data_IF_172011802151
#
_entry.id   IF_172011802151
#
_cell.length_a   1.000
_cell.length_b   1.000
_cell.length_c   1.000
_cell.angle_alpha   90.00
_cell.angle_beta   90.00
_cell.angle_gamma   90.00
#
_symmetry.space_group_name_H-M   'P 1'
#
loop_
_entity.id
_entity.type
_entity.pdbx_description
1 polymer ?
#
# COMPACT_ATOMS: atom_id res chain seq x y z
N UNK A 1 -21.18 12.35 -15.24
CA UNK A 1 -21.71 10.73 -15.00
C UNK A 1 -22.39 10.51 -13.68
N UNK A 2 -23.68 10.73 -13.37
CA UNK A 2 -24.73 10.62 -12.56
C UNK A 2 -24.49 10.03 -10.86
N UNK A 3 -22.81 9.99 -10.91
CA UNK A 3 -22.37 9.95 -9.58
C UNK A 3 -21.00 9.53 -9.58
N UNK A 4 -20.58 11.02 -9.69
CA UNK A 4 -19.10 10.48 -9.51
C UNK A 4 -18.40 10.52 -7.89
N UNK A 5 -17.86 10.02 -7.90
CA UNK A 5 -16.80 9.72 -6.91
C UNK A 5 -15.70 10.57 -6.23
N UNK A 6 -15.95 11.54 -5.58
CA UNK A 6 -14.54 12.51 -5.30
C UNK A 6 -13.79 11.81 -4.35
N UNK A 7 -12.63 11.91 -5.13
CA UNK A 7 -11.38 11.25 -4.62
C UNK A 7 -10.41 12.08 -3.78
N UNK A 8 -9.37 12.45 -3.08
CA UNK A 8 -8.38 12.38 -2.13
C UNK A 8 -7.33 11.74 -2.45
N UNK A 9 -6.20 12.16 -2.65
CA UNK A 9 -4.88 10.98 -2.73
C UNK A 9 -3.95 11.80 -2.53
N UNK A 10 -3.10 11.06 -0.85
CA UNK A 10 -2.77 11.33 0.09
C UNK A 10 -1.30 10.84 -0.26
N UNK A 11 -0.19 10.92 -0.11
CA UNK A 11 1.01 10.34 -0.03
C UNK A 11 1.45 9.78 -1.48
N UNK A 12 0.93 10.57 -2.61
CA UNK A 12 0.88 10.06 -4.11
C UNK A 12 1.67 9.57 -4.52
N UNK A 13 2.77 9.88 -4.32
CA UNK A 13 4.09 9.37 -5.06
C UNK A 13 3.87 9.53 -6.16
N UNK A 14 4.22 8.49 -7.48
CA UNK A 14 3.39 8.85 -8.68
C UNK A 14 2.41 8.42 -9.25
N UNK A 15 1.18 8.36 -8.68
CA UNK A 15 0.00 8.50 -9.21
C UNK A 15 -0.74 6.90 -8.81
N UNK A 16 -0.48 5.65 -8.10
CA UNK A 16 -0.45 4.23 -8.07
C UNK A 16 -1.88 4.49 -7.95
N UNK A 17 -2.63 5.07 -6.75
CA UNK A 17 -3.82 5.16 -6.61
C UNK A 17 -4.53 5.66 -7.51
N UNK A 18 -4.64 6.63 -8.05
CA UNK A 18 -4.64 7.17 -8.91
C UNK A 18 -5.17 6.77 -10.48
N UNK A 19 -4.04 6.10 -10.93
CA UNK A 19 -4.08 5.39 -11.98
C UNK A 19 -4.94 3.75 -11.72
N UNK A 20 -5.19 3.38 -10.46
CA UNK A 20 -5.54 2.06 -10.13
C UNK A 20 -7.72 2.82 -10.40
N UNK A 21 -7.81 3.91 -9.53
CA UNK A 21 -9.07 4.18 -9.38
C UNK A 21 -9.93 4.80 -10.51
N UNK A 22 -9.01 5.84 -11.73
CA UNK A 22 -9.15 6.42 -12.66
C UNK A 22 -8.94 6.06 -14.36
N UNK A 23 -7.81 4.44 -13.72
CA UNK A 23 -7.18 4.08 -15.17
C UNK A 23 -6.11 5.19 -16.00
N UNK A 24 -5.69 4.69 -17.18
CA UNK A 24 -4.61 5.71 -17.86
C UNK A 24 -5.34 5.89 -19.07
N UNK A 25 -5.80 7.11 -19.21
CA UNK A 25 -6.54 7.41 -20.34
C UNK A 25 -7.80 6.44 -20.43
N UNK A 26 -8.52 6.44 -19.67
CA UNK A 26 -9.81 5.58 -19.52
C UNK A 26 -9.62 4.21 -19.45
N UNK A 27 -8.46 3.51 -19.60
CA UNK A 27 -8.11 2.39 -19.95
C UNK A 27 -7.53 1.67 -18.68
N UNK A 28 -7.80 0.31 -18.72
CA UNK A 28 -7.64 -0.59 -17.38
C UNK A 28 -6.34 -1.02 -17.16
N UNK A 29 -5.72 -1.31 -15.98
CA UNK A 29 -4.24 -1.47 -16.01
C UNK A 29 -4.70 -3.02 -15.85
N UNK A 30 -5.32 -3.64 -15.50
CA UNK A 30 -5.97 -5.50 -15.03
C UNK A 30 -5.57 -6.00 -16.82
N UNK A 31 -5.83 -4.91 -17.96
CA UNK A 31 -5.94 -5.61 -19.05
C UNK A 31 -4.39 -5.29 -19.64
N UNK A 32 -3.29 -4.40 -18.73
CA UNK A 32 -2.15 -4.17 -19.52
C UNK A 32 -2.89 -2.69 -20.43
N UNK A 33 -3.35 -2.18 -20.04
CA UNK A 33 -4.04 -1.11 -20.61
C UNK A 33 -4.90 -1.46 -22.08
N UNK A 34 -5.39 -2.36 -22.06
CA UNK A 34 -6.08 -2.43 -23.81
C UNK A 34 -7.49 -2.35 -23.86
N UNK A 35 -7.86 -2.84 -22.83
CA UNK A 35 -9.57 -2.26 -22.43
C UNK A 35 -9.86 -1.02 -21.93
N UNK A 36 -10.91 -0.86 -22.05
CA UNK A 36 -11.40 0.36 -21.28
C UNK A 36 -11.53 0.38 -20.03
N UNK A 37 -12.06 1.01 -18.87
CA UNK A 37 -11.92 1.22 -18.14
C UNK A 37 -13.10 2.33 -17.56
N UNK A 38 -14.75 1.86 -17.33
CA UNK A 38 -15.42 3.17 -17.11
C UNK A 38 -15.94 2.98 -15.25
N UNK A 39 -14.94 4.10 -14.74
CA UNK A 39 -14.58 4.26 -13.40
C UNK A 39 -15.61 5.93 -13.30
N UNK A 40 -16.01 5.75 -12.05
CA UNK A 40 -16.88 6.81 -11.38
C UNK A 40 -15.95 7.79 -10.36
N UNK A 41 -14.56 7.14 -10.34
CA UNK A 41 -13.93 8.00 -9.41
C UNK A 41 -13.42 9.07 -9.59
N UNK A 42 -13.09 10.34 -9.16
CA UNK A 42 -12.37 11.53 -10.21
C UNK A 42 -11.66 12.09 -8.38
N UNK A 43 -10.27 12.12 -8.92
CA UNK A 43 -8.98 12.77 -8.12
C UNK A 43 -9.10 14.22 -7.99
N UNK A 44 -9.99 14.62 -7.02
CA UNK A 44 -9.86 16.09 -7.47
C UNK A 44 -9.14 16.83 -6.20
N UNK A 45 -8.36 16.46 -5.65
CA UNK A 45 -7.17 16.93 -4.97
C UNK A 45 -6.28 15.57 -4.58
N UNK A 46 -5.17 16.18 -4.58
CA UNK A 46 -3.49 15.24 -4.55
C UNK A 46 -2.39 15.71 -3.97
N UNK A 47 -1.70 15.22 -2.79
CA UNK A 47 -0.59 15.14 -2.12
C UNK A 47 0.15 14.48 -2.33
N UNK A 48 1.41 15.15 -2.67
CA UNK A 48 2.78 14.24 -2.06
C UNK A 48 4.36 15.63 -1.96
N UNK A 49 4.97 14.79 -0.86
CA UNK A 49 5.85 15.14 -0.26
C UNK A 49 7.00 14.62 0.12
N UNK A 50 8.35 14.51 -0.28
CA UNK A 50 9.73 13.89 -0.06
C UNK A 50 10.62 14.58 0.82
N UNK A 51 10.33 14.71 2.21
CA UNK A 51 11.34 15.84 2.82
C UNK A 51 12.62 15.58 3.07
N UNK A 52 13.12 14.57 2.79
CA UNK A 52 14.84 14.10 2.60
C UNK A 52 15.04 14.39 1.49
N UNK A 53 14.37 15.50 0.48
CA UNK A 53 14.82 15.73 -1.08
C UNK A 53 14.67 17.01 -1.71
N UNK A 54 16.17 17.60 -1.50
CA UNK A 54 15.54 19.70 -2.20
C UNK A 54 14.75 19.21 -3.69
N UNK A 55 14.78 18.30 -4.63
CA UNK A 55 14.00 18.54 -5.76
C UNK A 55 12.95 17.15 -5.38
N UNK A 56 11.73 17.75 -5.97
CA UNK A 56 10.62 16.85 -5.50
C UNK A 56 10.15 15.89 -7.00
N UNK A 57 10.83 15.27 -6.77
CA UNK A 57 10.82 14.68 -8.24
C UNK A 57 9.69 13.62 -8.24
N UNK A 58 9.26 12.64 -7.30
CA UNK A 58 7.84 12.23 -7.33
C UNK A 58 6.81 13.48 -7.90
N UNK A 59 6.77 14.07 -7.16
CA UNK A 59 5.79 15.42 -7.13
C UNK A 59 5.77 16.10 -9.15
N UNK A 60 6.96 15.97 -9.34
CA UNK A 60 7.23 16.98 -10.86
C UNK A 60 6.80 15.86 -11.77
N UNK A 61 6.78 14.17 -11.71
CA UNK A 61 6.72 12.96 -12.63
C UNK A 61 4.89 13.22 -12.19
N UNK A 62 4.38 13.48 -10.95
CA UNK A 62 2.75 12.83 -10.51
C UNK A 62 2.41 14.54 -11.82
N UNK A 63 2.53 15.79 -11.81
CA UNK A 63 2.26 16.91 -12.20
C UNK A 63 2.22 16.63 -13.51
N UNK A 64 3.42 16.15 -14.12
CA UNK A 64 3.60 15.95 -15.90
C UNK A 64 3.06 14.96 -16.10
N UNK A 65 2.05 13.80 -15.53
CA UNK A 65 1.27 12.60 -15.82
C UNK A 65 0.06 13.14 -15.51
N UNK A 66 -0.58 14.21 -14.39
CA UNK A 66 -2.13 14.62 -14.33
C UNK A 66 -2.35 15.99 -14.31
N UNK A 67 -1.44 16.99 -14.73
CA UNK A 67 -1.18 18.38 -14.09
C UNK A 67 -1.01 18.76 -12.68
N UNK A 68 -0.73 20.27 -12.55
CA UNK A 68 -0.48 20.48 -11.62
C UNK A 68 -1.89 21.55 -10.54
N UNK A 69 -2.40 20.92 -11.37
CA UNK A 69 -3.79 22.16 -11.10
C UNK A 69 -4.48 20.71 -9.64
N UNK A 70 -4.28 21.29 -8.62
CA UNK A 70 -5.09 20.45 -7.26
C UNK A 70 -3.88 19.49 -6.75
N UNK A 71 -2.95 19.33 -7.18
CA UNK A 71 -1.67 18.97 -6.57
C UNK A 71 -0.76 19.74 -5.64
N UNK A 72 -0.99 19.37 -4.56
CA UNK A 72 -0.38 19.89 -3.40
C UNK A 72 1.11 19.31 -3.09
N UNK A 73 2.12 19.84 -3.33
CA UNK A 73 3.68 19.69 -3.27
C UNK A 73 4.39 20.38 -1.62
N UNK A 74 3.27 19.97 -1.02
CA UNK A 74 3.68 20.51 0.74
C UNK A 74 3.85 19.45 1.50
N UNK A 75 4.29 20.15 2.61
CA UNK A 75 4.04 18.46 3.17
C UNK A 75 2.79 18.42 4.40
N UNK A 76 2.11 17.40 4.13
CA UNK A 76 0.63 17.04 4.55
C UNK A 76 0.20 17.93 6.22
N UNK A 77 1.03 17.74 7.11
CA UNK A 77 1.30 18.11 8.45
C UNK A 77 0.97 19.57 8.80
N UNK A 78 1.74 20.77 7.96
CA UNK A 78 1.34 21.92 7.68
C UNK A 78 0.29 22.01 6.83
N UNK A 79 -0.44 21.42 6.00
CA UNK A 79 -1.59 21.98 5.01
C UNK A 79 -2.73 21.97 5.93
N UNK A 80 -3.66 22.93 5.71
CA UNK A 80 -4.16 23.83 6.53
C UNK A 80 -5.72 22.68 5.87
N UNK A 81 -6.44 21.88 6.53
CA UNK A 81 -7.81 20.77 5.96
C UNK A 81 -8.73 21.67 5.30
N UNK A 82 -9.07 23.24 5.57
CA UNK A 82 -9.81 23.87 4.48
C UNK A 82 -9.62 24.18 3.26
N UNK A 83 -8.24 23.71 2.64
CA UNK A 83 -7.77 23.87 1.56
C UNK A 83 -7.89 23.01 1.06
N UNK A 84 -8.19 21.99 1.25
CA UNK A 84 -8.13 20.47 1.28
C UNK A 84 -9.82 20.47 0.46
N UNK A 85 -10.34 19.68 -0.54
CA UNK A 85 -11.80 19.79 -1.20
C UNK A 85 -12.78 18.39 -0.38
N UNK A 86 -13.92 18.92 -0.29
CA UNK A 86 -14.79 18.01 0.40
C UNK A 86 -14.66 16.40 -0.75
N UNK A 87 -14.91 15.35 0.23
CA UNK A 87 -14.83 14.34 -0.77
C UNK A 87 -14.90 13.09 -0.92
N UNK A 88 -15.49 12.10 -1.19
CA UNK A 88 -16.38 10.98 -0.86
C UNK A 88 -15.12 9.67 -0.27
N UNK A 89 -14.26 9.81 -1.05
CA UNK A 89 -13.03 8.78 -0.81
C UNK A 89 -11.89 9.54 -0.22
N UNK A 90 -11.00 8.91 0.75
CA UNK A 90 -9.84 9.46 0.94
C UNK A 90 -8.92 7.92 0.61
N UNK A 91 -7.64 8.49 -0.19
CA UNK A 91 -6.68 7.31 -0.15
C UNK A 91 -4.97 7.71 0.06
N UNK A 92 -4.47 6.79 0.12
CA UNK A 92 -3.63 6.89 0.22
C UNK A 92 -2.20 5.91 1.25
N UNK A 93 -1.24 5.89 0.38
CA UNK A 93 0.04 4.48 1.29
C UNK A 93 0.99 5.17 2.02
N UNK A 94 0.65 5.46 3.50
CA UNK A 94 1.40 6.31 4.41
C UNK A 94 2.65 5.36 4.85
N UNK A 95 3.35 6.34 5.27
CA UNK A 95 5.14 5.97 5.47
C UNK A 95 4.63 4.67 6.59
N UNK A 96 5.18 3.56 6.97
CA UNK A 96 5.57 3.01 8.35
C UNK A 96 6.39 3.05 8.91
N UNK A 97 5.76 3.81 9.96
CA UNK A 97 6.37 4.72 10.95
C UNK A 97 6.05 4.02 12.74
N UNK A 98 6.46 4.30 13.67
CA UNK A 98 5.98 4.24 15.19
C UNK A 98 5.25 4.98 15.54
N UNK A 99 3.92 4.61 15.71
CA UNK A 99 2.81 5.02 15.55
C UNK A 99 2.11 5.61 17.14
N UNK A 100 2.62 5.89 17.99
CA UNK A 100 2.74 6.18 19.75
C UNK A 100 2.45 7.45 19.61
N UNK A 101 1.51 7.68 20.49
CA UNK A 101 0.79 9.32 21.26
C UNK A 101 1.87 9.53 21.95
N UNK A 102 1.61 11.33 22.13
CA UNK A 102 1.98 11.28 23.87
C UNK A 102 1.35 12.50 24.23
N UNK A 103 1.32 12.21 25.67
CA UNK A 103 0.24 13.18 26.39
C UNK A 103 1.20 14.42 26.92
N UNK A 104 0.75 15.70 26.36
CA UNK A 104 1.76 16.89 27.23
C UNK A 104 0.62 17.14 28.46
N UNK A 105 1.20 17.17 29.68
CA UNK A 105 0.62 17.48 31.42
C UNK A 105 0.06 18.78 31.16
N UNK A 106 -0.10 19.52 30.46
CA UNK A 106 -0.90 20.93 30.44
C UNK A 106 -1.38 21.01 29.53
N UNK A 107 -3.12 21.46 29.30
CA UNK A 107 -4.30 20.93 28.73
C UNK A 107 -4.95 19.95 27.76
N UNK A 108 -5.78 19.52 29.18
CA UNK A 108 -6.47 18.67 28.31
C UNK A 108 -7.50 19.15 27.10
N UNK A 109 -7.64 18.34 26.50
CA UNK A 109 -8.63 18.25 25.22
C UNK A 109 -7.69 18.09 23.76
N UNK A 110 -6.25 17.73 23.28
CA UNK A 110 -5.81 17.55 22.52
C UNK A 110 -5.23 16.27 22.28
N UNK A 111 -5.30 15.01 21.84
CA UNK A 111 -4.61 14.13 21.19
C UNK A 111 -3.57 14.40 20.20
N UNK A 112 -2.07 14.89 20.50
CA UNK A 112 -1.31 15.16 19.98
C UNK A 112 -0.10 13.64 19.78
N UNK A 113 -0.70 13.19 18.68
CA UNK A 113 0.20 12.09 18.07
C UNK A 113 1.81 12.60 17.75
N UNK A 114 2.43 11.73 17.40
CA UNK A 114 4.27 12.06 17.86
C UNK A 114 4.08 12.65 16.46
N UNK A 115 4.91 13.94 17.10
CA UNK A 115 5.51 14.85 15.68
C UNK A 115 6.18 13.99 14.48
N UNK A 116 5.52 14.45 13.17
CA UNK A 116 6.06 13.63 11.91
C UNK A 116 5.63 12.52 11.65
N UNK A 117 4.72 11.56 12.47
CA UNK A 117 4.15 10.65 12.02
C UNK A 117 3.21 11.07 10.94
N UNK A 118 2.93 10.39 9.91
CA UNK A 118 1.90 10.87 8.77
C UNK A 118 0.86 9.89 8.86
N UNK A 119 0.32 9.46 10.18
CA UNK A 119 -1.40 8.97 10.48
C UNK A 119 -1.86 9.68 10.80
N UNK A 120 -1.58 10.54 11.53
CA UNK A 120 -2.06 11.86 12.41
C UNK A 120 -2.48 12.67 11.22
N UNK A 121 -1.74 12.94 10.24
CA UNK A 121 -2.18 13.82 9.41
C UNK A 121 -3.43 13.15 8.61
N UNK A 122 -3.31 12.08 8.67
CA UNK A 122 -4.58 11.29 7.89
C UNK A 122 -5.83 11.64 8.88
N UNK A 123 -5.70 11.50 10.25
CA UNK A 123 -6.63 11.27 11.32
C UNK A 123 -6.86 13.11 11.31
N UNK A 124 -5.88 14.00 11.42
CA UNK A 124 -6.37 14.79 11.53
C UNK A 124 -7.83 15.71 10.44
N UNK A 125 -7.13 15.34 9.39
CA UNK A 125 -8.28 15.61 8.13
C UNK A 125 -9.54 15.20 8.20
N UNK A 126 -9.14 13.91 9.10
CA UNK A 126 -11.07 13.31 8.99
C UNK A 126 -11.27 13.88 10.36
N UNK A 127 -10.44 14.31 11.14
CA UNK A 127 -11.77 14.72 12.34
C UNK A 127 -12.09 16.05 12.52
N UNK A 128 -11.28 17.13 11.49
CA UNK A 128 -11.37 18.57 11.28
C UNK A 128 -12.86 18.36 10.03
N UNK A 129 -13.18 17.72 8.77
CA UNK A 129 -13.68 17.78 7.89
C UNK A 129 -15.11 18.33 8.94
N UNK A 130 -15.70 19.35 8.16
CA UNK A 130 -17.03 18.81 8.35
C UNK A 130 -17.92 18.25 7.57
N UNK A 131 -17.36 17.70 6.26
CA UNK A 131 -18.20 16.77 5.70
C UNK A 131 -16.78 15.55 5.77
N UNK A 132 -16.92 14.81 6.39
CA UNK A 132 -16.48 13.17 6.73
C UNK A 132 -16.30 12.54 5.29
N UNK A 133 -15.14 12.15 4.94
CA UNK A 133 -15.16 11.29 3.76
C UNK A 133 -15.87 9.48 4.29
N UNK A 134 -17.19 9.73 2.75
CA UNK A 134 -17.61 8.45 3.32
C UNK A 134 -17.07 7.03 3.20
N UNK A 135 -15.35 7.12 2.65
CA UNK A 135 -14.54 6.01 2.45
C UNK A 135 -13.56 6.51 2.60
N UNK A 136 -12.40 5.47 3.27
CA UNK A 136 -11.34 5.51 3.20
C UNK A 136 -10.45 4.25 2.37
N UNK A 137 -9.65 4.14 1.89
CA UNK A 137 -8.47 3.06 1.02
C UNK A 137 -7.64 3.46 1.45
N UNK A 138 -6.74 2.94 2.46
CA UNK A 138 -5.27 3.12 2.71
C UNK A 138 -4.34 2.00 2.68
N UNK A 139 -3.18 1.96 2.66
CA UNK A 139 -2.19 0.85 1.93
C UNK A 139 -1.13 1.13 2.99
N UNK A 140 -0.18 0.08 3.66
CA UNK A 140 0.44 -0.25 4.29
C UNK A 140 1.15 -1.49 4.23
N UNK A 141 2.74 -1.80 4.31
CA UNK A 141 3.25 -3.00 4.86
C UNK A 141 2.80 -3.72 5.84
N UNK A 142 2.84 -5.00 5.11
CA UNK A 142 1.83 -6.19 6.06
C UNK A 142 2.64 -5.84 7.71
N UNK A 143 3.73 -5.55 8.16
CA UNK A 143 4.52 -5.87 9.44
C UNK A 143 3.57 -5.25 10.10
N UNK A 144 2.33 -3.82 9.84
CA UNK A 144 1.63 -3.03 10.27
C UNK A 144 1.18 -4.05 11.61
N UNK A 145 0.17 -5.01 11.19
CA UNK A 145 -0.36 -6.07 12.14
C UNK A 145 0.09 -6.39 13.33
N UNK A 146 1.66 -6.17 13.49
CA UNK A 146 2.69 -6.68 14.54
C UNK A 146 3.52 -5.55 14.77
N UNK A 147 3.18 -4.28 14.73
CA UNK A 147 4.05 -3.08 14.91
C UNK A 147 3.51 -2.76 16.14
N UNK A 148 4.59 -2.36 17.10
CA UNK A 148 5.66 -1.88 17.08
C UNK A 148 6.68 -3.13 17.93
N UNK A 149 7.61 -3.64 16.98
CA UNK A 149 8.39 -4.96 17.36
C UNK A 149 8.49 -4.98 18.69
N UNK A 150 8.06 -4.33 20.04
CA UNK A 150 8.37 -4.35 20.94
C UNK A 150 7.08 -4.62 21.94
N UNK A 151 5.85 -4.20 20.98
CA UNK A 151 5.21 -4.22 21.62
C UNK A 151 3.87 -4.96 20.53
N UNK A 152 3.69 -5.88 20.09
CA UNK A 152 3.54 -6.84 18.97
C UNK A 152 2.01 -6.33 18.92
N UNK A 153 1.36 -5.31 17.55
CA UNK A 153 -0.03 -4.90 17.28
C UNK A 153 -0.53 -3.59 18.08
N UNK A 154 0.31 -3.09 18.53
CA UNK A 154 -0.10 -2.11 19.15
C UNK A 154 -0.25 -0.24 18.48
N UNK A 155 0.30 -0.80 17.17
CA UNK A 155 0.18 0.50 16.12
C UNK A 155 -1.03 0.48 15.15
N UNK A 156 -1.13 -0.94 15.16
CA UNK A 156 -2.48 -1.58 14.24
C UNK A 156 -3.65 -1.04 15.00
N UNK A 157 -3.84 -1.12 16.29
CA UNK A 157 -4.94 -1.41 17.40
C UNK A 157 -4.92 0.41 17.60
N UNK A 158 -4.10 1.09 17.42
CA UNK A 158 -3.91 2.64 17.50
C UNK A 158 -5.16 2.85 16.67
N UNK A 159 -4.25 2.75 15.50
CA UNK A 159 -5.01 2.86 14.09
C UNK A 159 -6.82 2.54 14.08
N UNK A 160 -6.95 1.39 14.40
CA UNK A 160 -8.35 0.80 14.23
C UNK A 160 -9.08 1.56 15.19
N UNK A 161 -8.46 2.07 16.68
CA UNK A 161 -9.10 2.94 17.84
C UNK A 161 -9.73 4.27 17.01
N UNK A 162 -8.69 4.69 16.62
CA UNK A 162 -8.82 5.69 16.12
C UNK A 162 -9.87 6.19 14.70
N UNK A 163 -9.93 4.99 14.30
CA UNK A 163 -11.16 5.39 12.97
C UNK A 163 -12.48 4.69 13.74
N UNK A 164 -12.14 3.92 15.22
CA UNK A 164 -13.37 3.93 16.17
C UNK A 164 -14.01 5.07 16.10
N UNK A 165 -13.16 5.79 17.14
CA UNK A 165 -13.57 7.38 17.54
C UNK A 165 -13.90 8.05 16.55
N UNK A 166 -13.96 7.82 15.25
CA UNK A 166 -14.25 8.53 14.47
C UNK A 166 -15.42 8.54 13.40
N UNK A 167 -15.98 7.09 13.86
CA UNK A 167 -17.15 6.39 13.55
C UNK A 167 -17.25 5.29 12.67
N UNK A 168 -15.89 5.37 12.38
CA UNK A 168 -15.46 4.56 11.04
C UNK A 168 -15.79 2.83 11.73
N UNK A 169 -16.63 1.94 10.66
CA UNK A 169 -16.00 0.16 10.22
C UNK A 169 -15.02 0.24 9.36
N UNK A 170 -14.21 -1.26 9.87
CA UNK A 170 -12.77 -1.14 9.17
C UNK A 170 -12.63 -2.32 8.65
N UNK A 171 -12.49 -3.04 7.70
CA UNK A 171 -11.83 -4.22 6.83
C UNK A 171 -10.43 -3.86 6.79
N UNK A 172 -9.91 -4.63 6.74
CA UNK A 172 -8.75 -5.00 6.39
C UNK A 172 -8.20 -6.46 5.68
N UNK A 173 -7.02 -6.62 4.63
CA UNK A 173 -6.57 -7.52 3.98
C UNK A 173 -5.56 -7.76 3.87
N UNK A 174 -4.20 -8.54 3.98
CA UNK A 174 -3.18 -9.11 3.63
C UNK A 174 -3.12 -9.41 2.34
N UNK A 175 -3.01 -8.71 1.21
CA UNK A 175 -2.64 -9.31 -0.43
C UNK A 175 -1.45 -9.03 -0.53
N UNK A 176 -1.08 -10.17 -1.21
CA UNK A 176 0.00 -10.60 -2.19
C UNK A 176 0.05 -11.01 -3.71
N UNK A 177 0.14 -9.98 -4.05
CA UNK A 177 -0.50 -9.37 -5.69
C UNK A 177 -0.18 -10.35 -6.73
N UNK A 178 1.14 -11.26 -6.64
CA UNK A 178 0.92 -12.80 -7.12
C UNK A 178 0.27 -13.75 -7.05
N UNK A 179 -0.52 -13.63 -5.72
CA UNK A 179 -1.25 -15.00 -5.34
C UNK A 179 -2.74 -14.59 -6.18
N UNK A 180 -2.89 -13.75 -7.12
CA UNK A 180 -3.77 -13.36 -7.75
C UNK A 180 -3.62 -12.86 -8.94
N UNK A 181 -2.32 -13.61 -9.89
CA UNK A 181 -2.08 -13.68 -11.14
C UNK A 181 -1.48 -11.93 -11.54
N UNK A 182 -1.34 -11.11 -10.64
CA UNK A 182 -0.08 -9.96 -10.75
C UNK A 182 0.77 -10.42 -10.74
N UNK A 183 1.91 -9.70 -11.43
CA UNK A 183 3.17 -10.35 -12.02
C UNK A 183 4.63 -10.12 -10.53
N UNK A 184 4.29 -9.46 -9.59
CA UNK A 184 5.29 -9.52 -8.20
C UNK A 184 4.61 -10.00 -6.69
N UNK A 185 5.67 -10.50 -6.34
CA UNK A 185 5.67 -11.77 -4.57
C UNK A 185 5.62 -10.09 -3.68
N UNK A 186 4.37 -9.04 -4.35
CA UNK A 186 4.52 -7.19 -3.71
C UNK A 186 3.72 -7.57 -2.24
N UNK A 187 3.43 -7.97 -0.87
CA UNK A 187 2.65 -8.68 0.27
C UNK A 187 2.32 -7.28 0.77
N UNK A 188 1.15 -6.55 0.88
CA UNK A 188 0.86 -5.27 1.66
C UNK A 188 -0.55 -5.72 2.12
N UNK A 189 -0.81 -5.10 3.31
CA UNK A 189 -2.18 -4.63 3.92
C UNK A 189 -2.91 -3.54 3.69
N UNK A 190 -4.24 -3.92 2.96
CA UNK A 190 -4.87 -2.96 2.88
C UNK A 190 -6.03 -3.28 3.72
N UNK A 191 -6.59 -1.48 3.82
CA UNK A 191 -7.10 -1.37 4.92
C UNK A 191 -8.35 -0.22 3.99
N UNK A 192 -9.68 -0.83 4.27
CA UNK A 192 -10.95 0.12 3.60
C UNK A 192 -11.58 0.22 5.18
N UNK A 193 -12.29 1.62 5.44
CA UNK A 193 -13.36 2.17 6.14
C UNK A 193 -14.17 3.11 6.01
N UNK A 194 -15.05 2.50 6.46
CA UNK A 194 -17.00 2.88 6.10
C UNK A 194 -17.29 4.14 7.31
N UNK A 195 -17.90 4.94 6.64
CA UNK A 195 -18.31 5.84 7.74
C UNK A 195 -19.86 5.29 8.12
N UNK A 196 -20.04 5.78 9.57
CA UNK A 196 -21.44 5.33 9.91
C UNK A 196 -22.58 5.90 8.94
N UNK A 197 -23.60 5.08 8.89
CA UNK A 197 -24.46 6.08 7.92
C UNK A 197 -24.45 5.64 6.53
N UNK A 198 -23.25 5.02 6.14
CA UNK A 198 -23.37 4.43 4.88
C UNK A 198 -23.80 3.26 4.88
N UNK A 199 -24.38 2.90 3.90
CA UNK A 199 -24.92 1.18 3.39
C UNK A 199 -24.74 -0.04 3.60
N UNK A 200 -22.59 0.58 3.03
CA UNK A 200 -22.11 -0.80 3.25
C UNK A 200 -21.58 -0.65 4.89
N UNK A 201 -21.86 0.43 5.82
CA UNK A 201 -21.06 0.13 7.43
C UNK A 201 -22.70 -0.22 7.98
N UNK A 202 -24.31 -0.23 7.26
CA UNK A 202 -25.05 -0.80 7.59
C UNK A 202 -25.19 -1.94 7.45
N UNK A 203 -24.44 -2.62 5.78
CA UNK A 203 -24.82 -4.08 5.86
C UNK A 203 -23.82 -5.17 6.62
N UNK A 204 -22.54 -4.29 6.89
CA UNK A 204 -21.92 -4.79 8.10
C UNK A 204 -22.50 -5.18 9.64
N UNK A 205 -23.29 -4.73 9.66
CA UNK A 205 -24.16 -5.19 10.75
C UNK A 205 -25.29 -6.30 10.88
N UNK A 206 -25.46 -6.61 9.41
CA UNK A 206 -26.88 -7.76 8.98
C UNK A 206 -26.08 -9.02 9.08
N UNK A 207 -24.65 -8.90 9.09
CA UNK A 207 -24.18 -10.78 8.52
C UNK A 207 -23.28 -10.67 9.68
N UNK A 208 -22.97 -12.06 9.81
CA UNK A 208 -21.78 -12.62 10.56
C UNK A 208 -20.53 -11.73 10.49
N UNK A 209 -19.62 -11.45 11.01
CA UNK A 209 -17.94 -10.95 10.96
C UNK A 209 -17.38 -11.85 9.77
N UNK A 210 -17.43 -13.12 10.24
CA UNK A 210 -16.05 -14.26 9.24
C UNK A 210 -17.25 -14.41 7.99
N UNK A 211 -18.35 -14.21 7.76
CA UNK A 211 -19.38 -13.83 6.36
C UNK A 211 -18.43 -12.70 5.74
N UNK A 212 -18.76 -11.28 6.47
CA UNK A 212 -17.93 -10.14 5.76
C UNK A 212 -16.64 -10.62 5.42
N UNK A 213 -16.10 -11.05 6.33
CA UNK A 213 -14.36 -11.03 5.61
C UNK A 213 -14.23 -12.64 4.54
N UNK A 214 -15.28 -13.29 5.03
CA UNK A 214 -14.55 -14.17 3.84
C UNK A 214 -15.46 -14.05 2.22
N UNK A 215 -16.94 -13.81 2.38
CA UNK A 215 -17.81 -13.37 1.11
C UNK A 215 -17.78 -12.06 0.59
N UNK A 216 -18.76 -11.27 1.42
CA UNK A 216 -19.64 -10.57 1.23
C UNK A 216 -19.04 -9.12 1.05
N UNK A 217 -17.47 -9.33 2.07
CA UNK A 217 -16.99 -7.81 2.46
C UNK A 217 -16.64 -6.90 1.14
N UNK A 218 -15.68 -6.01 0.96
CA UNK A 218 -15.30 -5.62 -0.56
C UNK A 218 -14.30 -6.07 -0.68
N UNK A 219 -13.36 -6.58 0.40
CA UNK A 219 -11.93 -7.17 -0.08
C UNK A 219 -12.22 -8.95 -0.33
N UNK A 220 -13.64 -9.26 -0.02
CA UNK A 220 -13.71 -10.51 -0.25
C UNK A 220 -14.18 -10.87 -1.74
N UNK A 221 -14.72 -9.78 -2.32
CA UNK A 221 -14.88 -9.56 -3.63
C UNK A 221 -13.83 -8.74 -4.81
N UNK A 222 -12.91 -8.46 -3.89
CA UNK A 222 -11.71 -8.07 -5.04
C UNK A 222 -10.98 -8.93 -4.85
N UNK A 223 -10.59 -9.79 -3.94
CA UNK A 223 -9.26 -10.65 -3.58
C UNK A 223 -10.22 -11.89 -2.53
N UNK A 224 -10.25 -13.22 -3.22
CA UNK A 224 -11.37 -14.07 -2.31
C UNK A 224 -10.00 -14.77 -1.63
N UNK A 225 -10.47 -15.56 -0.48
CA UNK A 225 -9.89 -16.35 -0.16
C UNK A 225 -10.43 -17.40 1.14
N UNK A 226 -9.55 -18.32 1.22
CA UNK A 226 -10.27 -19.63 2.31
C UNK A 226 -9.82 -19.35 3.69
N UNK A 227 -10.05 -19.58 4.46
CA UNK A 227 -10.12 -19.97 6.14
C UNK A 227 -10.21 -21.34 6.61
N UNK A 228 -8.78 -22.23 6.76
CA UNK A 228 -9.13 -23.49 7.63
C UNK A 228 -9.82 -23.53 8.89
N UNK A 229 -10.15 -22.27 9.37
CA UNK A 229 -10.48 -21.86 10.77
C UNK A 229 -11.83 -20.77 11.12
N UNK A 230 -12.41 -21.34 10.34
CA UNK A 230 -14.13 -20.48 10.54
C UNK A 230 -14.47 -20.52 11.43
N UNK A 231 -14.47 -21.57 12.12
CA UNK A 231 -15.51 -22.22 12.88
C UNK A 231 -14.90 -21.05 14.41
N UNK A 232 -13.94 -20.83 14.79
CA UNK A 232 -13.36 -19.86 15.61
C UNK A 232 -11.93 -18.72 15.43
N UNK A 233 -12.83 -17.50 14.83
CA UNK A 233 -11.96 -16.11 14.99
C UNK A 233 -11.88 -15.76 16.16
N UNK A 234 -10.27 -15.57 15.85
CA UNK A 234 -10.01 -14.01 16.89
C UNK A 234 -10.76 -13.15 17.27
N UNK A 235 -11.13 -13.24 18.52
CA UNK A 235 -12.15 -11.74 18.78
C UNK A 235 -12.06 -11.41 19.92
N UNK A 236 -11.53 -10.25 19.85
CA UNK A 236 -11.47 -8.87 21.10
C UNK A 236 -12.42 -7.52 20.99
N UNK A 237 -12.41 -6.71 21.78
CA UNK A 237 -12.66 -5.46 21.82
C UNK A 237 -11.55 -4.45 21.93
N UNK A 238 -11.59 -3.54 21.45
CA UNK A 238 -10.85 -2.21 21.69
C UNK A 238 -11.87 -1.54 23.03
N UNK A 239 -10.33 -1.48 23.85
CA UNK A 239 -10.88 -0.49 25.29
C UNK A 239 -10.48 0.49 25.75
N UNK A 240 -11.09 1.20 26.28
CA UNK A 240 -10.48 2.93 26.32
C UNK A 240 -10.45 3.74 25.46
N UNK A 241 -9.66 4.72 25.38
CA UNK A 241 -9.64 5.67 24.41
C UNK A 241 -7.95 5.19 23.54
N UNK A 242 -7.43 6.22 22.57
CA UNK A 242 -6.38 5.87 22.09
C UNK A 242 -5.24 5.80 22.99
N UNK A 243 -4.64 7.04 24.14
CA UNK A 243 -4.07 6.86 24.99
C UNK A 243 -4.09 5.53 25.55
N UNK A 244 -4.67 4.90 25.93
CA UNK A 244 -4.79 3.57 26.88
C UNK A 244 -4.59 2.34 26.19
N UNK A 245 -5.02 2.42 24.69
CA UNK A 245 -4.80 1.36 23.74
C UNK A 245 -3.09 1.85 23.30
N UNK A 246 -2.39 3.38 23.19
CA UNK A 246 -1.03 3.07 23.32
C UNK A 246 0.06 2.73 24.13
N UNK A 247 -0.61 3.08 25.67
CA UNK A 247 -0.15 2.30 26.85
C UNK A 247 -0.15 0.72 27.19
N UNK A 248 -0.91 0.55 26.95
CA UNK A 248 -1.52 -0.78 27.16
C UNK A 248 -1.83 -1.96 26.63
N UNK A 249 -2.19 -1.75 25.13
CA UNK A 249 -2.39 -2.83 24.05
C UNK A 249 -0.91 -3.86 24.09
N UNK A 250 -1.42 -5.11 24.21
CA UNK A 250 -1.08 -6.17 24.25
C UNK A 250 1.12 -5.95 25.02
N UNK A 251 0.64 -5.05 26.33
CA UNK A 251 1.59 -4.87 26.88
C UNK A 251 2.37 -5.97 27.74
N UNK A 252 3.24 -6.02 27.38
CA UNK A 252 4.04 -7.79 27.70
C UNK A 252 3.94 -8.84 26.91
N UNK A 253 3.02 -8.94 26.08
CA UNK A 253 2.67 -10.20 25.08
C UNK A 253 3.71 -10.37 24.16
N UNK A 254 3.88 -11.78 24.29
CA UNK A 254 5.26 -12.03 23.32
C UNK A 254 4.07 -12.62 21.54
N UNK A 255 3.02 -13.14 21.33
CA UNK A 255 2.22 -12.99 20.35
C UNK A 255 1.40 -11.94 19.97
N UNK A 256 0.98 -11.61 18.12
CA UNK A 256 0.18 -10.69 17.64
C UNK A 256 -1.07 -11.16 17.75
N UNK A 257 -1.95 -10.15 17.89
CA UNK A 257 -3.60 -10.30 17.77
C UNK A 257 -4.14 -10.56 16.78
N UNK A 258 -3.75 -10.13 15.37
CA UNK A 258 -3.92 -9.71 14.44
C UNK A 258 -3.84 -10.74 13.40
N UNK A 259 -4.69 -10.93 12.67
CA UNK A 259 -4.61 -11.83 11.62
C UNK A 259 -4.42 -11.16 10.03
N UNK A 260 -3.92 -11.94 9.10
CA UNK A 260 -4.33 -11.37 7.82
C UNK A 260 -4.95 -10.85 7.49
N UNK A 261 -6.46 -10.96 7.81
CA UNK A 261 -7.93 -10.50 7.63
C UNK A 261 -8.51 -10.11 8.81
N UNK A 262 -9.71 -9.27 8.55
CA UNK A 262 -10.35 -8.81 9.96
C UNK A 262 -11.34 -7.83 9.60
N UNK A 263 -12.19 -7.62 10.58
CA UNK A 263 -13.40 -6.59 10.59
C UNK A 263 -13.43 -6.19 11.84
N UNK A 264 -13.48 -4.64 11.79
CA UNK A 264 -13.49 -4.00 13.32
C UNK A 264 -15.13 -3.46 12.82
N UNK A 265 -15.72 -3.26 13.42
CA UNK A 265 -16.99 -2.12 14.25
C UNK A 265 -17.68 -1.77 15.48
N UNK A 266 -17.18 -0.71 15.97
CA UNK A 266 -18.16 -0.71 17.24
C UNK A 266 -16.38 -0.96 18.43
N UNK A 267 -15.58 -1.09 17.88
CA UNK A 267 -14.42 -1.44 18.66
C UNK A 267 -14.46 -2.87 18.86
N UNK A 268 -15.58 -3.78 18.49
CA UNK A 268 -15.46 -4.92 18.98
C UNK A 268 -14.27 -5.56 17.21
N UNK A 269 -13.50 -6.10 17.17
CA UNK A 269 -12.16 -7.13 16.05
C UNK A 269 -12.87 -8.63 16.32
N UNK A 270 -13.07 -8.79 14.91
CA UNK A 270 -12.55 -9.76 14.42
C UNK A 270 -11.86 -10.22 13.97
N UNK A 271 -11.25 -11.02 13.54
CA UNK A 271 -9.95 -11.31 13.02
C UNK A 271 -9.31 -12.81 12.38
N UNK A 272 -9.15 -13.06 11.27
CA UNK A 272 -9.11 -14.38 10.32
C UNK A 272 -7.37 -15.06 9.66
N UNK A 273 -6.94 -15.98 9.67
CA UNK A 273 -6.02 -16.02 9.60
C UNK A 273 -6.57 -16.96 7.76
N UNK A 274 -6.16 -16.24 7.06
CA UNK A 274 -6.65 -16.91 5.75
C UNK A 274 -5.81 -17.15 4.62
N UNK A 275 -6.14 -17.78 3.51
CA UNK A 275 -5.06 -17.79 1.99
C UNK A 275 -5.59 -17.51 1.04
N UNK A 276 -5.10 -17.32 -0.20
CA UNK A 276 -5.36 -16.76 -1.01
C UNK A 276 -6.67 -17.94 -1.84
N UNK A 277 -7.53 -17.38 -2.73
CA UNK A 277 -8.20 -18.29 -3.12
C UNK A 277 -8.32 -17.99 -4.85
N UNK A 278 -7.11 -18.34 -6.09
CA UNK A 278 -7.15 -17.44 -7.05
C UNK A 278 -6.75 -18.84 -8.33
N UNK A 279 -7.71 -19.22 -8.72
CA UNK A 279 -7.14 -19.98 -10.26
C UNK A 279 -6.86 -19.57 -11.55
N UNK A 280 -7.19 -18.26 -11.63
CA UNK A 280 -7.17 -17.06 -12.74
C UNK A 280 -5.49 -17.61 -13.24
N UNK A 281 -5.29 -16.73 -13.90
CA UNK A 281 -3.95 -16.81 -15.29
C UNK A 281 -3.02 -15.75 -14.51
N UNK A 282 -2.03 -16.33 -14.35
CA UNK A 282 -0.58 -16.32 -14.25
C UNK A 282 -0.04 -15.15 -14.72
N UNK A 283 0.74 -13.89 -14.33
CA UNK A 283 1.80 -13.14 -14.89
C UNK A 283 3.14 -13.16 -14.30
N UNK A 284 4.03 -13.64 -15.23
CA UNK A 284 5.30 -13.87 -15.12
C UNK A 284 6.25 -12.99 -15.26
N UNK A 285 7.39 -13.21 -15.02
CA UNK A 285 8.52 -11.73 -14.84
C UNK A 285 8.56 -12.01 -16.68
N UNK A 286 8.91 -13.15 -17.46
CA UNK A 286 9.14 -13.25 -18.86
C UNK A 286 8.19 -12.80 -19.40
N UNK A 287 7.03 -12.52 -19.10
CA UNK A 287 5.40 -11.93 -20.30
C UNK A 287 6.36 -10.41 -20.18
N UNK A 288 6.63 -9.79 -18.89
CA UNK A 288 6.90 -8.20 -19.00
C UNK A 288 8.29 -7.70 -19.70
N UNK A 289 9.62 -8.89 -19.76
CA UNK A 289 10.42 -8.38 -20.29
C UNK A 289 10.63 -7.66 -21.81
N UNK A 290 10.95 -6.67 -21.79
CA UNK A 290 11.28 -5.78 -23.34
C UNK A 290 12.05 -6.80 -24.31
N UNK A 291 10.87 -6.79 -25.21
CA UNK A 291 11.55 -7.69 -26.75
C UNK A 291 11.94 -6.38 -27.51
N UNK A 292 13.59 -6.21 -27.20
CA UNK A 292 13.77 -5.01 -28.03
C UNK A 292 15.87 -5.14 -27.54
N UNK A 293 16.10 -4.01 -28.06
CA UNK A 293 17.53 -3.53 -27.55
C UNK A 293 16.97 -2.73 -26.08
N UNK A 294 17.73 -3.40 -25.36
CA UNK A 294 18.19 -2.49 -23.94
C UNK A 294 19.77 -2.03 -23.74
N UNK A 295 19.38 -0.78 -23.55
CA UNK A 295 21.39 -0.11 -23.80
C UNK A 295 22.23 -1.24 -23.12
N UNK A 296 23.61 -0.82 -23.58
CA UNK A 296 24.42 -1.71 -22.86
C UNK A 296 24.69 -1.44 -21.45
N UNK A 297 24.89 -0.34 -20.35
CA UNK A 297 24.91 -0.24 -19.22
C UNK A 297 24.27 -1.02 -18.98
N UNK A 298 22.72 -1.70 -19.12
CA UNK A 298 22.09 -2.43 -18.04
C UNK A 298 22.93 -4.01 -17.99
N UNK A 299 23.46 -4.04 -18.92
CA UNK A 299 24.46 -5.62 -19.01
C UNK A 299 25.22 -5.29 -17.68
N UNK A 300 25.48 -6.39 -17.44
CA UNK A 300 26.92 -6.82 -16.41
C UNK A 300 27.92 -7.25 -16.91
N UNK A 301 28.82 -6.37 -16.31
CA UNK A 301 30.76 -6.78 -16.77
C UNK A 301 30.60 -8.42 -15.98
N UNK A 302 30.67 -9.16 -17.14
CA UNK A 302 31.45 -10.16 -16.57
C UNK A 302 32.73 -10.63 -15.62
N UNK A 303 33.05 -9.44 -15.45
CA UNK A 303 34.72 -9.01 -14.58
C UNK A 303 33.43 -8.61 -12.95
N UNK A 304 32.46 -8.41 -13.04
CA UNK A 304 31.64 -8.03 -11.67
C UNK A 304 30.73 -9.36 -11.62
N UNK A 305 30.44 -10.29 -11.99
CA UNK A 305 29.62 -11.53 -11.97
C UNK A 305 30.16 -12.01 -10.65
N UNK A 306 31.16 -12.30 -10.22
CA UNK A 306 31.03 -13.14 -8.71
C UNK A 306 31.16 -11.84 -7.47
N UNK A 307 31.48 -10.75 -7.75
CA UNK A 307 30.62 -9.60 -6.92
C UNK A 307 29.12 -9.31 -6.68
N UNK A 308 28.48 -9.80 -7.54
CA UNK A 308 26.97 -10.13 -7.71
C UNK A 308 26.53 -11.32 -7.28
N UNK A 309 27.27 -12.30 -7.24
CA UNK A 309 26.92 -13.49 -6.57
C UNK A 309 27.62 -13.46 -5.35
N UNK A 310 28.62 -13.04 -4.84
CA UNK A 310 29.03 -13.11 -3.51
C UNK A 310 28.09 -11.82 -2.51
N UNK A 311 27.22 -10.86 -3.09
CA UNK A 311 26.56 -9.76 -2.62
C UNK A 311 25.09 -10.49 -2.88
N UNK A 312 24.89 -11.39 -3.37
CA UNK A 312 23.55 -12.27 -3.26
C UNK A 312 23.23 -13.36 -2.68
N UNK A 313 24.52 -13.87 -2.44
CA UNK A 313 24.91 -15.04 -1.62
C UNK A 313 23.99 -14.75 -0.08
N UNK A 314 24.23 -16.07 0.35
CA UNK A 314 24.29 -16.06 1.95
C UNK A 314 25.54 -15.75 2.67
N UNK A 315 25.62 -14.88 3.84
CA UNK A 315 26.43 -14.33 4.57
C UNK A 315 26.21 -14.52 6.47
N UNK A 316 27.46 -15.22 6.74
CA UNK A 316 27.36 -15.29 8.38
C UNK A 316 29.04 -14.58 8.41
N UNK A 317 28.98 -13.54 9.03
CA UNK A 317 30.45 -12.63 9.31
C UNK A 317 30.01 -12.05 10.65
N UNK A 318 31.51 -12.34 11.14
CA UNK A 318 31.53 -11.57 12.32
C UNK A 318 31.48 -9.64 11.94
N UNK A 319 30.54 -8.78 12.57
CA UNK A 319 31.58 -7.23 12.05
C UNK A 319 31.05 -6.71 13.76
N UNK A 320 32.24 -5.48 13.20
CA UNK A 320 32.34 -4.26 14.20
C UNK A 320 31.61 -3.39 13.83
N UNK A 321 30.27 -2.75 14.73
CA UNK A 321 29.94 -1.35 14.51
C UNK A 321 30.90 -0.21 14.75
N UNK A 322 30.68 0.72 14.31
CA UNK A 322 31.31 2.33 14.55
C UNK A 322 31.57 2.52 15.89
N UNK A 323 31.15 2.00 16.60
CA UNK A 323 31.51 2.01 18.15
C UNK A 323 32.10 0.85 18.91
N UNK A 324 32.59 0.29 17.89
CA UNK A 324 33.92 -1.18 18.19
C UNK A 324 32.94 -2.19 19.07
N UNK A 325 31.54 -2.33 18.55
CA UNK A 325 31.13 -3.85 19.05
C UNK A 325 30.83 -4.82 18.05
N UNK A 326 31.24 -5.82 18.73
CA UNK A 326 31.22 -6.62 17.34
C UNK A 326 29.47 -7.59 17.25
N UNK A 327 29.56 -7.74 16.40
CA UNK A 327 28.14 -8.80 16.26
C UNK A 327 28.15 -9.68 15.31
N UNK A 328 27.27 -10.64 15.40
CA UNK A 328 27.15 -11.63 13.93
C UNK A 328 26.10 -10.94 13.23
N UNK A 329 26.72 -10.82 12.27
CA UNK A 329 25.99 -10.55 10.75
C UNK A 329 25.86 -11.52 10.07
N UNK A 330 24.51 -11.61 10.11
CA UNK A 330 23.59 -13.08 9.18
C UNK A 330 23.03 -12.38 8.67
N UNK A 331 23.02 -12.70 7.00
CA UNK A 331 22.03 -12.07 5.38
C UNK A 331 21.88 -13.00 5.22
N UNK A 332 20.39 -13.76 4.69
CA UNK A 332 19.90 -14.55 3.49
C UNK A 332 20.04 -14.22 2.60
N UNK A 333 20.65 -15.16 1.76
CA UNK A 333 20.57 -15.21 -0.17
C UNK A 333 19.80 -14.72 -0.99
N UNK A 334 19.70 -14.12 -1.63
CA UNK A 334 18.48 -14.26 -2.72
C UNK A 334 19.15 -14.84 -3.92
N UNK A 335 17.75 -15.13 -4.79
CA UNK A 335 17.94 -16.14 -5.57
C UNK A 335 18.49 -14.93 -6.98
N UNK A 336 19.12 -15.42 -7.63
CA UNK A 336 20.57 -14.89 -8.85
C UNK A 336 20.73 -16.32 -9.86
N UNK A 337 20.45 -15.51 -11.56
CA UNK A 337 19.21 -14.80 -11.59
C UNK A 337 17.95 -14.83 -11.36
N UNK A 338 16.64 -13.91 -11.14
CA UNK A 338 16.08 -13.78 -10.78
C UNK A 338 15.53 -14.48 -11.98
N UNK A 339 13.99 -15.50 -11.65
CA UNK A 339 13.49 -16.34 -12.23
C UNK A 339 12.48 -16.20 -13.63
N UNK A 340 12.86 -16.12 -14.81
CA UNK A 340 11.98 -15.77 -15.70
C UNK A 340 10.89 -16.50 -16.09
N UNK A 341 10.67 -17.96 -15.47
CA UNK A 341 8.91 -18.94 -14.96
C UNK A 341 8.07 -18.28 -13.75
N UNK A 342 8.58 -16.98 -13.19
CA UNK A 342 7.74 -17.05 -11.82
C UNK A 342 7.17 -15.71 -11.77
N UNK A 343 6.48 -15.34 -11.13
CA UNK A 343 6.32 -13.97 -10.71
C UNK A 343 7.43 -13.63 -10.22
N UNK A 344 7.82 -11.85 -10.18
CA UNK A 344 8.54 -11.23 -9.76
C UNK A 344 9.23 -10.99 -8.26
N UNK A 345 9.90 -11.06 -7.24
CA UNK A 345 10.09 -10.84 -6.38
C UNK A 345 9.64 -9.30 -6.20
N UNK A 346 9.80 -8.94 -4.95
CA UNK A 346 9.20 -7.20 -4.69
C UNK A 346 10.53 -6.79 -4.86
N UNK A 347 9.93 -5.26 -5.71
CA UNK A 347 10.89 -4.01 -5.73
C UNK A 347 11.10 -3.30 -5.13
N UNK A 348 12.27 -3.06 -4.22
CA UNK A 348 12.60 -2.06 -3.34
C UNK A 348 13.28 -0.89 -3.86
N UNK A 349 13.39 -0.15 -2.91
CA UNK A 349 14.17 1.80 -3.39
C UNK A 349 15.62 1.60 -3.26
N UNK A 350 16.08 0.36 -3.44
CA UNK A 350 18.15 0.23 -3.80
C UNK A 350 17.95 -0.91 -5.15
N UNK A 351 17.04 -0.44 -5.76
CA UNK A 351 16.99 -1.55 -7.27
C UNK A 351 17.65 -0.39 -8.10
N UNK A 352 18.13 0.83 -8.17
CA UNK A 352 18.94 1.91 -9.10
C UNK A 352 20.00 1.34 -9.20
N UNK A 353 21.07 2.25 -10.11
CA UNK A 353 22.28 2.41 -10.76
C UNK A 353 23.26 1.10 -10.94
N UNK A 354 24.11 1.21 -11.21
CA UNK A 354 24.92 -0.03 -11.81
C UNK A 354 25.90 -0.83 -11.54
N UNK A 355 26.05 -0.45 -10.07
CA UNK A 355 27.20 -1.10 -9.21
C UNK A 355 26.68 -2.43 -8.99
N UNK A 356 27.31 -3.50 -8.34
CA UNK A 356 26.78 -4.70 -7.47
C UNK A 356 26.09 -4.21 -6.34
N UNK A 357 24.61 -4.88 -6.34
CA UNK A 357 23.76 -4.85 -5.59
C UNK A 357 22.89 -6.40 -5.11
N UNK A 358 22.82 -6.18 -3.85
CA UNK A 358 22.09 -8.10 -3.49
C UNK A 358 20.26 -7.63 -3.93
N UNK A 359 19.86 -6.36 -3.93
CA UNK A 359 18.98 -5.81 -3.66
C UNK A 359 18.00 -5.63 -5.59
N UNK A 360 19.13 -5.74 -6.67
CA UNK A 360 18.45 -5.46 -7.76
C UNK A 360 18.24 -6.47 -8.97
N UNK A 361 17.26 -6.60 -9.25
CA UNK A 361 16.92 -7.72 -10.18
C UNK A 361 18.04 -8.04 -11.36
N UNK A 362 18.58 -9.40 -11.57
CA UNK A 362 18.92 -9.49 -12.35
C UNK A 362 18.68 -10.97 -13.42
N UNK A 363 18.31 -10.82 -14.45
CA UNK A 363 17.75 -11.82 -15.58
C UNK A 363 19.17 -12.32 -16.10
N UNK A 364 18.86 -13.62 -16.66
CA UNK A 364 19.91 -14.20 -17.75
C UNK A 364 19.28 -13.82 -18.85
N UNK A 365 19.89 -13.82 -19.97
CA UNK A 365 19.45 -13.20 -21.56
C UNK A 365 20.42 -14.04 -22.60
N UNK A 366 20.35 -14.14 -23.42
CA UNK A 366 21.12 -14.86 -24.21
C UNK A 366 22.33 -14.26 -24.52
N UNK A 367 22.11 -12.85 -24.59
CA UNK A 367 23.40 -11.86 -24.37
C UNK A 367 23.72 -11.85 -23.43
N UNK A 368 23.44 -12.51 -22.00
CA UNK A 368 24.43 -12.27 -20.78
C UNK A 368 23.24 -11.95 -19.85
N UNK A 369 23.77 -11.55 -18.33
CA UNK A 369 23.16 -11.30 -17.67
C UNK A 369 22.93 -9.63 -17.55
N UNK A 370 21.31 -9.29 -17.41
CA UNK A 370 21.76 -7.76 -17.43
C UNK A 370 20.21 -7.84 -15.99
N UNK A 371 20.30 -5.97 -15.55
CA UNK A 371 19.57 -5.68 -15.19
C UNK A 371 17.92 -5.55 -15.14
N UNK A 372 17.18 -5.31 -14.71
CA UNK A 372 15.52 -4.70 -15.17
C UNK A 372 15.91 -3.28 -15.55
N UNK A 373 15.64 -2.70 -16.23
CA UNK A 373 14.99 -1.42 -17.19
C UNK A 373 14.08 -0.95 -16.61
N UNK A 374 14.24 0.71 -16.33
CA UNK A 374 13.00 1.15 -15.87
C UNK A 374 11.73 1.21 -16.01
N UNK A 375 11.43 0.78 -17.57
CA UNK A 375 10.40 0.29 -17.99
C UNK A 375 9.74 -0.92 -17.59
N UNK A 376 10.69 -2.09 -17.28
CA UNK A 376 10.42 -3.32 -17.23
C UNK A 376 9.84 -3.14 -15.40
N UNK A 377 10.55 -2.11 -15.27
CA UNK A 377 10.22 -2.15 -13.31
C UNK A 377 9.00 -1.24 -13.28
N UNK A 378 8.53 -0.61 -13.94
CA UNK A 378 7.51 0.08 -14.08
C UNK A 378 5.88 -1.10 -14.65
N UNK A 379 6.23 -1.95 -15.37
CA UNK A 379 5.35 -3.02 -15.62
C UNK A 379 4.97 -4.15 -14.52
N UNK A 380 6.39 -4.38 -13.94
CA UNK A 380 6.05 -4.81 -12.61
C UNK A 380 5.12 -4.75 -11.53
N UNK A 381 5.26 -3.31 -11.60
CA UNK A 381 3.99 -2.47 -10.76
C UNK A 381 2.67 -2.09 -11.32
N UNK A 382 2.71 -3.00 -12.86
CA UNK A 382 1.58 -2.51 -13.66
C UNK A 382 0.91 -0.81 -14.04
N UNK A 383 2.49 -0.10 -13.96
CA UNK A 383 2.15 1.22 -14.81
C UNK A 383 2.58 0.99 -16.09
N UNK A 384 1.64 2.16 -16.88
CA UNK A 384 1.91 2.36 -18.36
C UNK A 384 3.73 2.49 -18.63
N UNK A 385 4.09 2.38 -19.72
CA UNK A 385 5.48 2.16 -19.96
C UNK A 385 6.07 3.46 -19.51
N UNK A 386 6.88 4.49 -19.31
CA UNK A 386 7.41 5.30 -19.42
C UNK A 386 6.91 6.49 -18.38
N UNK A 387 5.86 6.00 -17.30
CA UNK A 387 5.16 6.53 -16.48
C UNK A 387 5.95 7.32 -15.88
N UNK A 388 7.28 6.92 -15.25
CA UNK A 388 8.05 8.13 -14.85
C UNK A 388 9.32 8.38 -15.38
N UNK A 389 8.86 8.62 -16.36
CA UNK A 389 10.21 9.28 -17.62
C UNK A 389 10.10 10.59 -17.61
N UNK A 390 10.98 11.61 -17.24
CA UNK A 390 10.87 12.93 -17.18
C UNK A 390 11.97 13.57 -17.52
N UNK A 391 12.28 14.60 -17.88
CA UNK A 391 13.48 15.50 -18.28
C UNK A 391 14.25 15.91 -16.55
N UNK A 392 15.27 15.06 -16.36
CA UNK A 392 15.72 15.07 -15.00
C UNK A 392 15.91 14.78 -14.09
N UNK A 393 14.74 13.48 -14.42
CA UNK A 393 14.28 12.45 -13.58
C UNK A 393 15.96 11.31 -14.08
N UNK A 394 16.13 10.65 -12.92
CA UNK A 394 17.10 9.70 -13.63
C UNK A 394 16.78 8.21 -13.49
N UNK A 395 17.15 7.33 -14.20
CA UNK A 395 16.57 6.11 -14.24
C UNK A 395 17.23 4.97 -12.82
N UNK A 396 17.89 5.73 -11.75
CA UNK A 396 18.12 5.45 -10.47
C UNK A 396 16.72 5.66 -9.61
N UNK A 397 16.42 7.10 -10.14
CA UNK A 397 15.46 7.93 -9.47
C UNK A 397 14.10 6.84 -10.25
N UNK A 398 13.66 6.48 -11.25
CA UNK A 398 12.64 5.96 -11.80
C UNK A 398 12.37 4.52 -10.75
N UNK A 399 13.91 3.97 -10.30
CA UNK A 399 13.40 2.40 -9.98
C UNK A 399 13.25 2.75 -8.57
N UNK A 400 13.62 3.47 -7.65
CA UNK A 400 13.68 4.41 -6.50
C UNK A 400 11.51 4.23 -6.44
N UNK A 401 11.37 5.35 -7.43
CA UNK A 401 9.79 5.44 -7.34
C UNK A 401 9.02 3.77 -7.43
N UNK A 402 9.29 2.91 -8.18
CA UNK A 402 8.93 2.12 -8.21
C UNK A 402 9.23 1.02 -6.91
N UNK A 403 10.27 0.92 -6.19
CA UNK A 403 10.12 0.53 -5.36
C UNK A 403 9.09 1.07 -4.18
N UNK A 404 8.98 2.37 -4.31
CA UNK A 404 7.62 2.78 -3.08
C UNK A 404 6.58 2.94 -3.67
N UNK A 405 6.42 2.31 -5.23
CA UNK A 405 4.86 2.48 -5.73
C UNK A 405 4.36 0.93 -5.23
N UNK A 406 2.73 0.51 -5.30
CA UNK A 406 1.82 -0.13 -5.24
C UNK A 406 1.65 -0.98 -6.42
N UNK A 407 0.97 -2.04 -6.22
CA UNK A 407 0.47 -2.54 -7.95
C UNK A 407 -0.46 -2.76 -8.37
N UNK A 408 -0.92 -1.44 -9.73
CA UNK A 408 -1.68 -0.62 -9.84
C UNK A 408 -2.90 -1.83 -9.79
N UNK A 409 -3.04 -3.05 -10.16
CA UNK A 409 -3.99 -3.50 -10.95
C UNK A 409 -4.35 -4.36 -9.21
N UNK A 410 -4.06 -3.97 -8.00
CA UNK A 410 -4.43 -4.30 -6.68
C UNK A 410 -5.88 -3.14 -6.45
N UNK A 411 -5.35 -2.13 -6.94
CA UNK A 411 -6.16 -0.55 -6.54
C UNK A 411 -7.01 -0.30 -7.31
N UNK A 412 -6.94 -1.00 -8.91
CA UNK A 412 -8.63 -1.02 -9.61
C UNK A 412 -9.02 -2.23 -9.33
N UNK A 413 -8.59 -3.44 -8.99
CA UNK A 413 -9.55 -4.66 -8.64
C UNK A 413 -10.54 -4.05 -7.27
N UNK A 414 -9.95 -3.73 -5.80
CA UNK A 414 -10.64 -2.91 -4.92
C UNK A 414 -11.91 -1.76 -5.40
N UNK A 415 -11.05 -0.89 -6.10
CA UNK A 415 -11.84 0.54 -6.69
C UNK A 415 -12.86 -0.35 -7.15
N UNK A 416 -13.08 -1.07 -8.04
CA UNK A 416 -14.22 -1.99 -8.81
C UNK A 416 -15.01 -2.49 -7.93
N UNK A 417 -14.97 -3.54 -6.99
CA UNK A 417 -15.82 -3.55 -5.64
C UNK A 417 -16.58 -2.73 -4.84
N UNK A 418 -15.13 -1.42 -4.37
CA UNK A 418 -16.06 -0.86 -3.61
C UNK A 418 -16.87 -0.07 -3.97
N UNK A 419 -16.67 0.39 -5.71
CA UNK A 419 -17.80 0.97 -6.77
C UNK A 419 -18.91 0.07 -6.85
N UNK A 420 -18.94 -1.14 -6.71
CA UNK A 420 -19.79 -1.99 -6.43
C UNK A 420 -21.02 -2.42 -5.58
N UNK A 421 -20.14 -1.89 -4.48
CA UNK A 421 -20.93 -1.58 -3.29
C UNK A 421 -21.55 -0.48 -3.14
N UNK A 422 -20.61 0.17 -3.51
CA UNK A 422 -21.43 1.81 -3.35
C UNK A 422 -22.93 1.82 -4.12
N UNK A 423 -22.52 1.15 -5.65
CA UNK A 423 -23.95 1.20 -6.53
C UNK A 423 -25.59 1.17 -6.20
N UNK A 424 -24.89 -0.73 -5.38
CA UNK A 424 -25.79 -1.03 -4.76
C UNK A 424 -26.68 0.01 -3.88
N UNK A 425 -25.87 0.87 -3.32
CA UNK A 425 -26.61 1.69 -2.39
C UNK A 425 -27.71 2.76 -3.04
N UNK A 426 -27.24 3.38 -4.33
CA UNK A 426 -28.00 3.96 -5.16
C UNK A 426 -29.41 3.12 -5.70
N UNK A 427 -29.52 2.00 -6.27
CA UNK A 427 -30.52 1.55 -6.74
C UNK A 427 -31.25 0.66 -5.73
N UNK A 428 -31.24 1.05 -4.53
CA UNK A 428 -32.18 0.64 -3.37
C UNK A 428 -32.88 1.86 -2.99
N UNK A 429 -32.21 2.74 -3.09
CA UNK A 429 -32.80 3.84 -2.49
C UNK A 429 -33.71 4.72 -3.80
N UNK A 430 -33.46 4.16 -5.22
CA UNK A 430 -34.50 4.42 -6.12
C UNK A 430 -35.55 3.81 -6.40
N UNK A 431 -35.94 2.81 -5.52
CA UNK A 431 -36.84 1.91 -5.34
C UNK A 431 -37.66 1.97 -4.22
N UNK A 432 -37.53 2.70 -3.31
CA UNK A 432 -38.19 3.31 -2.45
C UNK A 432 -38.72 4.67 -2.58
#
# INVERSE_FOLDING_TARGET
MENEIKVVELFAGVGGFRLGLEGWNGKSASSGYKKSLKSPYKVVWSNQWEPSTKTQHASLVYENRFGKNRHSNEDIAQVDVSKIPDHDLLVGGFPCQDYSVATTLKNSKGLIGKKGVLWWSIHKIISEKKNKPKYLFLENVDRLLISPSGQRGRDFAIILQSLNELGYAVEWRVINAADFGMPQRRRRIFILAYLKGTNIYESIKEVAPTEWILEDGTLAEAFPVTSENTLFPTEFKLKGDIVSISENFNKGGTTGLFENTGLMINGLVTTLKTQPNYDGKFTILRDLIQNGEVTSEFYIDKNDLDKWAYLKGPKKEMRTNAQGFEYNYSEGGMIFPDPLDKPSRTIITGEGGKSPSRFKHVIQTPKGYRRLSPVELERLNMFPDDHTKLEGVSDTKRAFFMGNALVVGVIEKIGIALNQKITNEVTLQSER
#
